data_IF_162556670322
#
_entry.id   IF_162556670322
#
_cell.length_a   1.000
_cell.length_b   1.000
_cell.length_c   1.000
_cell.angle_alpha   90.00
_cell.angle_beta   90.00
_cell.angle_gamma   90.00
#
_symmetry.space_group_name_H-M   'P 1'
#
loop_
_entity.id
_entity.type
_entity.pdbx_description
1 polymer ?
#
# COMPACT_ATOMS: atom_id res chain seq x y z
N UNK A 1 7.71 -15.35 11.76
CA UNK A 1 7.57 -15.62 10.88
C UNK A 1 6.84 -14.80 9.94
N UNK A 2 7.70 -14.48 8.55
CA UNK A 2 7.03 -13.74 7.60
C UNK A 2 5.45 -14.35 7.00
N UNK A 3 5.33 -12.95 6.98
CA UNK A 3 3.86 -13.32 5.94
C UNK A 3 3.61 -14.24 4.77
N UNK A 4 3.11 -14.89 4.32
CA UNK A 4 3.03 -15.50 3.02
C UNK A 4 2.58 -13.97 2.17
N UNK A 5 2.90 -14.31 0.85
CA UNK A 5 3.08 -13.45 -0.22
C UNK A 5 1.40 -12.76 -0.40
N UNK A 6 0.20 -13.83 0.06
CA UNK A 6 -1.29 -13.25 -0.37
C UNK A 6 -1.80 -12.73 1.31
N UNK A 7 -0.96 -13.35 2.68
CA UNK A 7 -1.45 -12.79 3.47
C UNK A 7 -0.81 -11.13 3.73
N UNK A 8 0.60 -11.42 2.97
CA UNK A 8 0.92 -9.65 2.94
C UNK A 8 0.37 -9.25 2.74
N UNK A 9 -0.59 -9.06 1.29
CA UNK A 9 -1.47 -8.56 0.47
C UNK A 9 -2.62 -8.32 0.90
N UNK A 10 -3.23 -9.16 1.69
CA UNK A 10 -4.67 -8.92 2.47
C UNK A 10 -3.88 -7.92 3.75
N UNK A 11 -3.19 -8.17 4.78
CA UNK A 11 -2.10 -6.79 5.55
C UNK A 11 -2.31 -5.56 5.31
N UNK A 12 -1.43 -5.61 4.35
CA UNK A 12 -1.65 -4.06 2.99
C UNK A 12 -2.91 -3.51 2.96
N UNK A 13 -3.88 -4.60 2.35
CA UNK A 13 -5.07 -3.90 1.71
C UNK A 13 -6.04 -3.21 3.18
N UNK A 14 -5.99 -4.28 4.40
CA UNK A 14 -6.31 -3.67 5.49
C UNK A 14 -6.18 -2.81 6.16
N UNK A 15 -4.35 -2.17 6.16
CA UNK A 15 -3.54 -1.12 6.59
C UNK A 15 -4.40 -0.08 5.76
N UNK A 16 -4.37 -0.27 4.54
CA UNK A 16 -4.41 1.17 3.30
C UNK A 16 -6.42 1.16 3.91
N UNK A 17 -6.81 0.03 4.06
CA UNK A 17 -8.82 0.76 4.37
C UNK A 17 -8.35 0.96 6.08
N UNK A 18 -8.02 1.05 7.14
CA UNK A 18 -7.95 1.19 8.07
C UNK A 18 -6.96 2.60 8.40
N UNK A 19 -5.85 3.26 7.64
CA UNK A 19 -5.51 4.45 7.83
C UNK A 19 -6.16 5.47 7.83
N UNK A 20 -5.72 6.46 8.16
CA UNK A 20 -6.60 8.50 8.38
C UNK A 20 -6.15 8.76 7.02
N UNK A 21 -5.14 8.58 6.13
CA UNK A 21 -4.73 8.62 5.55
C UNK A 21 -4.98 8.16 3.78
N UNK A 22 -5.67 8.29 2.98
CA UNK A 22 -5.52 7.42 1.74
C UNK A 22 -4.18 6.95 0.94
N UNK A 23 -3.23 7.86 1.22
CA UNK A 23 -1.91 7.95 0.43
C UNK A 23 -1.40 7.40 1.97
N UNK A 24 -0.59 6.16 1.66
CA UNK A 24 0.63 5.74 2.29
C UNK A 24 1.82 5.25 2.16
N UNK A 25 3.11 5.89 2.47
CA UNK A 25 4.61 5.07 1.98
C UNK A 25 4.47 3.89 1.97
N UNK A 26 5.37 3.43 1.73
CA UNK A 26 5.40 2.27 1.03
C UNK A 26 6.26 1.28 2.50
N UNK A 27 6.97 2.75 3.52
CA UNK A 27 7.11 2.07 4.87
C UNK A 27 6.38 1.91 5.82
N UNK A 28 5.10 2.62 5.13
CA UNK A 28 4.07 2.18 6.68
C UNK A 28 3.41 0.93 6.14
N UNK A 29 3.67 0.03 5.16
CA UNK A 29 3.62 -1.34 5.17
C UNK A 29 4.24 -2.68 5.51
N UNK A 30 5.60 -1.95 6.06
CA UNK A 30 6.99 -2.73 6.48
C UNK A 30 5.90 -2.75 8.09
N UNK A 31 5.06 -1.93 8.68
CA UNK A 31 5.11 -2.18 10.03
C UNK A 31 3.50 -3.69 9.69
N UNK A 32 3.67 -4.39 9.17
CA UNK A 32 2.21 -4.93 8.45
C UNK A 32 3.37 -6.48 8.88
N UNK A 33 4.53 -6.10 8.50
CA UNK A 33 5.37 -7.65 8.79
C UNK A 33 6.11 -6.90 8.29
N UNK A 34 7.17 -7.00 9.96
CA UNK A 34 8.42 -6.41 10.68
C UNK A 34 9.38 -7.65 9.72
N UNK A 35 8.96 -8.68 10.25
CA UNK A 35 9.81 -10.15 9.80
C UNK A 35 10.25 -9.76 7.96
N UNK A 36 9.22 -9.36 7.28
CA UNK A 36 9.43 -9.43 5.49
C UNK A 36 9.99 -8.56 4.83
N UNK A 37 11.10 -8.42 4.27
CA UNK A 37 12.07 -8.05 3.89
C UNK A 37 11.28 -6.77 3.12
N UNK A 38 12.04 -5.89 3.17
CA UNK A 38 10.96 -4.36 2.46
C UNK A 38 11.32 -4.85 0.86
N UNK A 39 11.89 -5.80 -0.02
CA UNK A 39 11.36 -5.90 -0.94
C UNK A 39 10.06 -6.74 -1.30
N UNK A 40 9.95 -8.00 -0.71
CA UNK A 40 8.29 -8.59 -0.25
C UNK A 40 7.49 -7.52 -0.19
N UNK A 41 7.55 -6.46 0.73
CA UNK A 41 6.41 -5.86 0.71
C UNK A 41 6.50 -4.73 0.05
N UNK A 42 7.18 -4.48 -0.77
CA UNK A 42 6.90 -3.49 -2.19
C UNK A 42 6.64 -4.90 -3.50
N UNK A 43 7.08 -5.68 -3.92
CA UNK A 43 6.45 -6.27 -4.82
C UNK A 43 5.25 -6.72 -4.23
N UNK A 44 4.52 -7.37 -2.98
CA UNK A 44 3.15 -7.38 -2.76
C UNK A 44 3.00 -6.12 -2.94
N UNK A 45 2.54 -5.13 -2.58
CA UNK A 45 1.76 -3.80 -3.01
C UNK A 45 2.44 -3.53 -4.47
N UNK A 46 3.37 -3.77 -5.20
CA UNK A 46 3.29 -3.39 -6.61
C UNK A 46 2.15 -4.43 -7.30
N UNK A 47 1.83 -6.05 -6.76
CA UNK A 47 0.94 -7.03 -7.06
C UNK A 47 -0.33 -6.27 -7.03
N UNK A 48 -0.27 -6.03 -6.04
CA UNK A 48 -1.86 -5.19 -5.69
C UNK A 48 -2.40 -4.18 -6.78
N UNK A 49 -1.42 -3.38 -7.41
CA UNK A 49 -1.43 -2.17 -8.21
C UNK A 49 -1.86 -2.72 -9.34
N UNK A 50 -0.80 -3.97 -9.87
CA UNK A 50 -1.40 -4.75 -11.02
C UNK A 50 -2.71 -5.30 -11.14
N UNK A 51 -2.90 -5.52 -10.07
CA UNK A 51 -4.49 -6.46 -9.56
C UNK A 51 -5.46 -4.81 -9.66
N UNK A 52 -5.04 -3.69 -10.02
CA UNK A 52 -6.03 -2.78 -10.06
C UNK A 52 -6.81 -2.58 -8.63
N UNK A 53 -6.35 -3.19 -7.37
CA UNK A 53 -7.03 -2.81 -6.37
C UNK A 53 -6.35 -1.67 -5.58
N UNK A 54 -4.79 -1.12 -5.74
CA UNK A 54 -3.93 -0.14 -5.26
C UNK A 54 -4.18 0.61 -6.44
N UNK A 55 -3.50 2.00 -6.42
CA UNK A 55 -3.06 2.60 -6.73
C UNK A 55 -1.54 3.61 -6.41
N UNK A 56 -1.06 3.64 -7.18
CA UNK A 56 0.90 3.81 -6.84
C UNK A 56 1.08 5.08 -7.33
N UNK A 57 2.23 5.86 -6.36
CA UNK A 57 2.47 6.90 -6.94
C UNK A 57 4.39 7.28 -6.69
N UNK A 58 4.82 8.34 -7.32
CA UNK A 58 6.00 8.04 -6.91
C UNK A 58 6.14 9.55 -6.16
N UNK A 59 6.38 9.91 -4.94
CA UNK A 59 6.60 11.03 -4.37
C UNK A 59 8.22 11.27 -4.03
N UNK A 60 8.93 11.54 -4.61
CA UNK A 60 9.98 12.22 -5.17
C UNK A 60 11.25 11.13 -4.90
N UNK A 61 11.86 11.09 -3.51
CA UNK A 61 12.54 9.66 -3.26
C UNK A 61 12.00 8.63 -2.52
N UNK A 62 11.00 8.42 -2.54
CA UNK A 62 9.94 7.54 -1.98
C UNK A 62 8.60 7.18 -2.85
N UNK A 63 7.89 6.30 -2.59
CA UNK A 63 7.03 5.60 -3.31
C UNK A 63 5.71 5.48 -2.36
N UNK A 64 4.72 5.67 -2.64
CA UNK A 64 3.40 5.67 -2.33
C UNK A 64 2.15 4.84 -2.79
N UNK A 65 1.01 4.45 -1.95
CA UNK A 65 0.57 3.45 -2.60
C UNK A 65 -0.71 3.61 -1.68
N UNK A 66 -2.11 3.62 -2.26
CA UNK A 66 -3.18 3.67 -1.55
C UNK A 66 -4.38 2.75 -2.24
N UNK A 67 -5.78 2.43 -1.65
CA UNK A 67 -6.88 1.94 -1.93
C UNK A 67 -7.62 2.27 -3.47
N UNK A 68 -7.39 1.62 -4.29
CA UNK A 68 -7.95 2.81 -5.73
C UNK A 68 -9.36 3.10 -4.96
N UNK A 69 -10.20 3.02 -4.38
CA UNK A 69 -11.56 3.19 -3.83
C UNK A 69 -11.21 4.68 -3.32
N UNK A 70 -10.28 4.64 -2.27
CA UNK A 70 -9.78 5.34 -1.56
C UNK A 70 -8.84 6.97 -1.85
N UNK A 71 -8.13 6.42 -3.50
CA UNK A 71 -7.42 7.60 -4.33
C UNK A 71 -8.22 8.80 -4.61
N UNK A 72 -9.78 7.85 -5.47
CA UNK A 72 -10.56 8.57 -6.63
C UNK A 72 -10.72 9.36 -5.15
N UNK A 73 -10.96 9.38 -3.64
CA UNK A 73 -11.58 10.81 -3.20
C UNK A 73 -10.65 11.99 -2.43
N UNK A 74 -9.38 11.53 -2.98
CA UNK A 74 -8.67 12.37 -3.05
C UNK A 74 -7.97 13.82 -3.67
N UNK A 75 -8.30 13.03 -5.07
CA UNK A 75 -8.82 13.94 -6.55
C UNK A 75 -9.86 14.46 -5.70
N UNK A 76 -10.66 14.38 -5.91
CA UNK A 76 -11.83 15.23 -5.18
C UNK A 76 -11.87 15.97 -4.41
N UNK A 77 -10.92 15.88 -3.46
CA UNK A 77 -10.75 16.75 -2.55
C UNK A 77 -9.35 18.12 -2.19
N UNK A 78 -8.94 18.49 -3.22
CA UNK A 78 -8.27 18.69 -4.09
C UNK A 78 -9.17 20.48 -4.72
N UNK A 79 -10.48 20.70 -4.53
CA UNK A 79 -11.39 21.31 -5.58
C UNK A 79 -12.07 22.21 -4.24
#
# INVERSE_FOLDING_TARGET
>A
MALSKEELKEAILAKAAKSPKPQLYVKDFHACDPDSKARAVKNAANELVKEGKMVFWSSGSTTMYALKDRAKDEEHRSA
#
